data_IF_645077517015
#
_entry.id   IF_645077517015
#
_cell.length_a   1.000
_cell.length_b   1.000
_cell.length_c   1.000
_cell.angle_alpha   90.00
_cell.angle_beta   90.00
_cell.angle_gamma   90.00
#
_symmetry.space_group_name_H-M   'P 1'
#
loop_
_entity.id
_entity.type
_entity.pdbx_description
1 polymer ?
#
# COMPACT_ATOMS: atom_id res chain seq x y z
N UNK A 1 7.42 29.42 -9.30
CA UNK A 1 7.88 28.70 -8.00
C UNK A 1 6.95 27.04 -8.41
N UNK A 2 7.81 26.26 -8.20
CA UNK A 2 6.52 24.66 -8.47
C UNK A 2 5.88 24.77 -7.35
N UNK A 3 4.32 24.59 -7.60
CA UNK A 3 3.20 24.60 -6.50
C UNK A 3 4.06 23.46 -5.65
N UNK A 4 3.88 23.63 -3.96
CA UNK A 4 4.16 22.62 -3.14
C UNK A 4 3.42 21.65 -3.41
N UNK A 5 3.45 20.34 -3.46
CA UNK A 5 2.87 19.90 -3.76
C UNK A 5 2.27 18.84 -1.65
N UNK A 6 0.55 19.13 -1.88
CA UNK A 6 0.51 18.91 -0.28
C UNK A 6 -0.45 17.18 -0.16
N UNK A 7 0.48 16.54 1.35
CA UNK A 7 0.24 15.20 1.71
C UNK A 7 -0.91 15.26 1.86
N UNK A 8 -2.13 14.16 0.86
CA UNK A 8 -3.31 13.99 0.92
C UNK A 8 -3.89 13.19 1.85
N UNK A 9 -3.00 12.13 2.24
CA UNK A 9 -3.10 11.90 3.40
C UNK A 9 -2.03 10.65 4.05
N UNK A 10 -2.38 10.52 5.21
CA UNK A 10 -1.42 9.81 6.38
C UNK A 10 -1.98 8.30 6.14
N UNK A 11 -1.54 6.77 6.33
CA UNK A 11 -1.66 5.59 6.11
C UNK A 11 -0.81 5.07 7.32
N UNK A 12 -1.30 4.51 8.38
CA UNK A 12 -0.48 3.92 9.10
C UNK A 12 -0.29 2.48 8.98
N UNK A 13 0.66 1.59 9.14
CA UNK A 13 0.68 0.19 8.64
C UNK A 13 1.58 -0.13 9.55
N UNK A 14 1.21 -1.61 10.01
CA UNK A 14 2.07 -2.67 10.62
C UNK A 14 1.53 -4.15 9.21
N UNK A 15 3.10 -4.78 10.04
CA UNK A 15 2.42 -6.34 8.91
C UNK A 15 2.14 -7.15 10.79
N UNK A 16 1.16 -8.24 9.82
CA UNK A 16 0.38 -9.07 10.94
C UNK A 16 1.19 -9.80 10.46
N UNK A 17 1.16 -11.09 11.92
CA UNK A 17 1.60 -12.74 11.36
C UNK A 17 0.77 -13.25 10.80
N UNK A 18 1.17 -13.79 9.07
CA UNK A 18 0.50 -14.45 8.16
C UNK A 18 0.30 -15.33 8.68
N UNK A 19 0.41 -16.53 9.27
CA UNK A 19 0.35 -17.36 9.82
C UNK A 19 -1.37 -17.86 10.76
N UNK A 20 -1.65 -16.91 11.39
CA UNK A 20 -3.20 -16.58 11.66
C UNK A 20 -4.04 -16.10 11.09
N UNK A 21 -3.59 -15.50 9.79
CA UNK A 21 -5.06 -15.92 9.22
C UNK A 21 -4.75 -17.03 7.77
N UNK A 22 -4.54 -17.98 8.00
CA UNK A 22 -4.31 -19.05 7.38
C UNK A 22 -5.39 -19.87 7.12
N UNK A 23 -5.94 -20.90 5.88
CA UNK A 23 -6.84 -21.26 5.50
C UNK A 23 -8.35 -20.77 4.64
N UNK A 24 -8.91 -21.18 4.59
CA UNK A 24 -9.98 -20.46 3.50
C UNK A 24 -10.73 -19.01 3.67
N UNK A 25 -11.31 -19.04 2.93
CA UNK A 25 -12.08 -17.38 2.88
C UNK A 25 -12.61 -17.15 4.24
N UNK A 26 -13.41 -18.09 4.25
CA UNK A 26 -14.16 -18.17 5.52
C UNK A 26 -13.25 -18.13 6.92
N UNK A 27 -12.52 -18.83 6.68
CA UNK A 27 -11.30 -18.87 8.40
C UNK A 27 -10.77 -17.91 8.31
N UNK A 28 -10.49 -17.21 7.20
CA UNK A 28 -9.29 -15.81 7.53
C UNK A 28 -10.18 -15.02 7.72
N UNK A 29 -11.57 -14.61 7.15
CA UNK A 29 -12.13 -13.60 7.70
C UNK A 29 -12.54 -13.82 9.09
N UNK A 30 -12.33 -14.81 9.43
CA UNK A 30 -13.31 -15.18 10.74
C UNK A 30 -11.92 -14.82 11.51
N UNK A 31 -10.61 -15.22 11.61
CA UNK A 31 -9.48 -14.46 11.84
C UNK A 31 -9.30 -13.16 11.81
N UNK A 32 -9.49 -12.43 10.94
CA UNK A 32 -9.76 -10.87 10.74
C UNK A 32 -10.67 -9.99 11.59
N UNK A 33 -11.70 -10.67 12.02
CA UNK A 33 -12.96 -10.56 12.81
C UNK A 33 -12.44 -10.54 14.33
N UNK A 34 -11.48 -11.50 14.42
CA UNK A 34 -11.04 -11.21 16.12
C UNK A 34 -9.64 -10.74 16.34
N UNK A 35 -8.94 -10.42 14.80
CA UNK A 35 -7.75 -9.58 15.08
C UNK A 35 -8.55 -8.14 15.56
N UNK A 36 -9.64 -7.69 14.74
CA UNK A 36 -10.65 -6.53 14.78
C UNK A 36 -10.78 -6.05 16.30
N UNK A 37 -11.68 -7.21 16.93
CA UNK A 37 -12.41 -7.76 18.48
C UNK A 37 -11.24 -6.96 19.81
N UNK A 38 -10.09 -7.86 19.23
CA UNK A 38 -9.17 -7.94 20.08
C UNK A 38 -8.54 -6.19 19.59
N UNK A 39 -8.39 -5.25 18.93
CA UNK A 39 -8.00 -3.97 18.26
C UNK A 39 -8.82 -3.55 19.07
N UNK A 40 -10.15 -3.44 19.14
CA UNK A 40 -11.30 -2.84 19.72
C UNK A 40 -11.12 -2.55 20.96
N UNK A 41 -10.97 -3.63 21.57
CA UNK A 41 -10.66 -4.39 23.24
C UNK A 41 -9.89 -3.39 24.08
N UNK A 42 -7.90 -3.25 23.12
CA UNK A 42 -7.03 -2.46 23.24
C UNK A 42 -7.41 -1.35 22.82
N UNK A 43 -7.89 -0.76 22.63
CA UNK A 43 -8.34 1.01 22.19
C UNK A 43 -9.06 1.47 23.74
N UNK A 44 -9.98 0.15 24.35
CA UNK A 44 -11.20 1.25 25.23
C UNK A 44 -10.32 1.97 26.01
N UNK A 45 -9.13 1.37 26.35
CA UNK A 45 -8.23 2.49 27.24
C UNK A 45 -7.68 3.59 27.57
N UNK A 46 -7.52 3.94 25.77
CA UNK A 46 -7.00 4.79 25.18
C UNK A 46 -8.06 6.04 24.66
N UNK A 47 -9.85 5.70 24.78
CA UNK A 47 -10.48 6.54 24.70
C UNK A 47 -10.82 6.77 23.49
N UNK A 48 -10.73 5.66 22.50
CA UNK A 48 -10.60 6.08 21.13
C UNK A 48 -11.92 4.78 20.48
N UNK A 49 -12.57 5.59 19.93
CA UNK A 49 -13.95 4.71 19.42
C UNK A 49 -13.65 4.29 17.98
N UNK A 50 -14.33 2.56 17.66
CA UNK A 50 -14.41 2.24 16.79
C UNK A 50 -15.34 2.15 16.19
N UNK A 51 -15.68 1.89 15.00
CA UNK A 51 -17.07 1.92 14.09
C UNK A 51 -16.66 0.70 12.78
N UNK A 52 -17.97 0.03 12.81
CA UNK A 52 -17.52 -1.19 12.01
C UNK A 52 -17.12 -2.34 11.99
N UNK A 53 -16.95 -3.12 10.95
CA UNK A 53 -15.82 -4.17 11.00
C UNK A 53 -15.66 -4.40 9.22
N UNK A 54 -14.57 -6.17 9.34
CA UNK A 54 -13.97 -6.32 8.11
C UNK A 54 -15.52 -6.78 7.39
N UNK A 55 -16.46 -6.61 6.84
CA UNK A 55 -17.47 -7.38 6.65
C UNK A 55 -17.61 -6.90 4.56
N UNK A 56 -16.98 -6.16 4.46
CA UNK A 56 -16.63 -6.53 2.68
C UNK A 56 -15.45 -6.40 2.16
N UNK A 57 -15.45 -7.45 0.84
CA UNK A 57 -14.38 -7.24 0.31
C UNK A 57 -14.27 -5.99 -0.43
N UNK A 58 -13.15 -5.37 -0.48
CA UNK A 58 -13.21 -3.98 -1.57
C UNK A 58 -12.71 -4.77 -2.96
N UNK A 59 -11.55 -5.64 -2.76
CA UNK A 59 -10.81 -5.81 -4.02
C UNK A 59 -10.73 -7.56 -4.05
N UNK A 60 -10.66 -8.32 -5.28
CA UNK A 60 -9.59 -9.89 -5.28
C UNK A 60 -8.70 -9.30 -6.80
N UNK A 61 -7.24 -9.30 -6.47
CA UNK A 61 -6.62 -8.68 -7.18
C UNK A 61 -5.42 -10.24 -7.72
N UNK A 62 -5.18 -10.13 -8.69
CA UNK A 62 -3.51 -10.80 -9.40
C UNK A 62 -2.82 -9.51 -8.77
N UNK A 63 -1.65 -9.16 -8.70
CA UNK A 63 -0.61 -8.52 -8.53
C UNK A 63 0.84 -8.72 -8.63
N UNK A 64 1.42 -8.16 -9.91
CA UNK A 64 2.59 -8.24 -10.37
C UNK A 64 3.80 -7.19 -10.19
N UNK A 65 5.12 -7.24 -9.99
CA UNK A 65 5.92 -6.24 -9.87
C UNK A 65 6.89 -6.10 -10.87
N UNK A 66 6.75 -5.36 -11.76
CA UNK A 66 8.02 -5.52 -12.29
C UNK A 66 9.45 -4.58 -12.71
N UNK A 67 10.38 -4.76 -12.78
CA UNK A 67 11.50 -3.99 -12.71
C UNK A 67 12.50 -4.85 -13.62
N UNK A 68 13.99 -4.17 -14.09
CA UNK A 68 14.95 -5.03 -14.83
C UNK A 68 15.57 -5.88 -13.84
N UNK A 69 16.07 -6.50 -14.43
CA UNK A 69 17.17 -8.11 -13.49
C UNK A 69 17.62 -7.60 -13.04
N UNK A 70 18.38 -6.47 -13.05
CA UNK A 70 19.45 -5.74 -12.07
C UNK A 70 18.51 -5.00 -10.44
N UNK A 71 17.19 -5.04 -11.02
CA UNK A 71 16.36 -4.44 -10.01
C UNK A 71 16.82 -2.76 -9.99
N UNK A 72 17.17 -1.88 -11.49
CA UNK A 72 17.80 -0.73 -11.08
C UNK A 72 16.16 0.26 -10.45
N UNK A 73 15.23 0.13 -11.13
CA UNK A 73 14.04 1.28 -10.56
C UNK A 73 13.98 1.16 -8.96
N UNK A 74 13.77 -0.12 -8.44
CA UNK A 74 14.03 0.01 -6.90
C UNK A 74 15.23 0.27 -6.49
N UNK A 75 16.53 0.51 -7.43
CA UNK A 75 17.51 1.06 -6.46
C UNK A 75 17.20 2.53 -6.35
N UNK A 76 16.50 3.38 -7.77
CA UNK A 76 16.20 4.70 -7.68
C UNK A 76 15.26 4.51 -6.49
N UNK A 77 14.22 4.09 -5.58
CA UNK A 77 13.38 4.20 -4.98
C UNK A 77 12.15 4.01 -6.25
N UNK A 78 12.22 3.61 -7.30
CA UNK A 78 10.80 3.51 -8.23
C UNK A 78 10.38 1.85 -8.28
N UNK A 79 9.01 2.26 -8.04
CA UNK A 79 8.52 0.76 -8.11
C UNK A 79 7.25 0.65 -9.10
N UNK A 80 7.32 -0.43 -9.98
CA UNK A 80 6.42 -0.48 -10.80
C UNK A 80 5.56 -1.64 -10.55
N UNK A 81 3.97 -1.31 -10.47
CA UNK A 81 3.49 -2.75 -10.31
C UNK A 81 1.66 -2.15 -10.83
N UNK A 82 1.69 -3.80 -11.80
CA UNK A 82 0.63 -3.96 -12.01
C UNK A 82 -0.49 -4.74 -11.67
N UNK A 83 -1.87 -4.10 -11.18
CA UNK A 83 -3.06 -5.08 -10.84
C UNK A 83 -3.90 -5.80 -11.75
N UNK A 84 -4.47 -6.65 -11.64
CA UNK A 84 -5.85 -7.28 -12.36
C UNK A 84 -6.39 -7.67 -11.16
N UNK A 85 -7.67 -6.91 -11.60
CA UNK A 85 -9.05 -7.63 -10.88
C UNK A 85 -9.25 -8.70 -11.33
N UNK A 86 -9.53 -9.58 -10.63
CA UNK A 86 -10.04 -11.15 -10.81
C UNK A 86 -11.46 -11.41 -10.97
N UNK A 87 -12.44 -10.32 -10.92
CA UNK A 87 -13.70 -10.63 -11.91
C UNK A 87 -13.94 -9.54 -12.91
N UNK A 88 -13.39 -8.43 -13.20
CA UNK A 88 -13.42 -8.22 -14.31
C UNK A 88 -11.92 -8.26 -15.49
N UNK A 89 -11.23 -8.60 -14.87
CA UNK A 89 -10.17 -8.52 -15.68
C UNK A 89 -9.75 -7.21 -16.24
N UNK A 90 -9.87 -6.45 -15.55
CA UNK A 90 -9.22 -4.91 -15.46
C UNK A 90 -8.00 -4.56 -15.48
N UNK A 91 -7.44 -4.18 -15.95
CA UNK A 91 -5.64 -3.96 -15.40
C UNK A 91 -5.63 -2.81 -14.92
N UNK A 92 -4.70 -2.33 -14.30
CA UNK A 92 -4.25 -1.09 -13.83
C UNK A 92 -2.53 -0.78 -13.48
N UNK A 93 -1.47 -0.17 -14.03
CA UNK A 93 -0.01 -0.22 -13.49
C UNK A 93 0.13 1.50 -12.58
N UNK A 94 1.03 1.05 -11.97
CA UNK A 94 1.12 2.30 -11.12
C UNK A 94 2.64 2.14 -10.96
N UNK A 95 3.10 3.42 -11.04
CA UNK A 95 4.33 4.07 -10.87
C UNK A 95 3.95 4.21 -9.75
N UNK A 96 5.23 4.11 -8.66
CA UNK A 96 5.57 4.90 -7.19
C UNK A 96 6.44 5.02 -6.78
N UNK A 97 7.28 6.37 -6.38
CA UNK A 97 8.21 6.88 -6.37
C UNK A 97 7.87 6.69 -4.61
N UNK A 98 9.10 6.56 -3.61
CA UNK A 98 9.23 6.50 -2.23
C UNK A 98 10.54 7.55 -1.52
N UNK A 99 10.87 8.13 -0.95
CA UNK A 99 11.62 8.75 -0.26
C UNK A 99 11.17 9.24 0.96
N UNK A 100 12.25 9.34 1.91
CA UNK A 100 12.22 9.53 3.30
C UNK A 100 11.91 11.12 3.85
N UNK A 101 12.93 12.03 2.74
CA UNK A 101 12.83 13.60 2.42
C UNK A 101 11.29 13.80 1.50
N UNK A 102 10.14 14.81 2.30
CA UNK A 102 9.35 14.85 1.32
C UNK A 102 9.90 15.44 0.18
N UNK A 103 10.27 16.65 0.33
CA UNK A 103 10.53 17.96 -0.57
C UNK A 103 11.24 16.65 -1.86
N UNK A 104 12.36 16.02 -1.93
CA UNK A 104 12.64 14.91 -2.84
C UNK A 104 11.51 14.17 -3.18
N UNK A 105 10.46 13.84 -2.37
CA UNK A 105 9.45 12.87 -2.82
C UNK A 105 8.37 13.57 -4.18
N UNK A 106 8.13 14.86 -3.50
CA UNK A 106 7.52 15.87 -4.32
C UNK A 106 7.90 16.44 -5.56
N UNK A 107 9.46 16.18 -5.83
CA UNK A 107 9.97 16.73 -6.65
C UNK A 107 9.92 15.92 -7.99
N UNK A 108 9.59 14.59 -7.87
CA UNK A 108 9.30 13.77 -8.98
C UNK A 108 8.37 14.14 -9.57
N UNK A 109 8.57 13.63 -11.10
CA UNK A 109 7.37 14.27 -12.35
C UNK A 109 6.76 12.55 -12.32
N UNK A 110 5.89 12.19 -11.65
CA UNK A 110 4.74 11.71 -12.03
C UNK A 110 3.51 11.68 -12.55
N UNK A 111 3.88 12.72 -13.78
CA UNK A 111 2.29 12.79 -15.18
C UNK A 111 2.23 11.31 -15.39
N UNK A 112 0.88 11.09 -16.02
CA UNK A 112 0.27 10.10 -16.48
C UNK A 112 0.85 10.61 -18.41
N UNK A 113 0.60 9.69 -18.85
CA UNK A 113 0.49 10.21 -20.70
C UNK A 113 -0.66 10.05 -20.89
N UNK A 114 -2.06 9.51 -20.37
CA UNK A 114 -3.04 9.46 -20.84
C UNK A 114 -3.91 10.18 -19.23
N UNK A 115 -5.04 11.31 -19.63
CA UNK A 115 -5.55 11.80 -18.57
C UNK A 115 -6.79 11.16 -17.89
N UNK A 116 -7.27 9.86 -18.54
CA UNK A 116 -8.50 9.27 -18.52
C UNK A 116 -8.38 8.26 -17.61
N UNK A 117 -9.04 8.13 -16.28
CA UNK A 117 -9.34 7.20 -15.27
C UNK A 117 -7.49 6.80 -14.52
N UNK A 118 -6.94 8.45 -13.95
CA UNK A 118 -5.84 8.85 -13.92
C UNK A 118 -6.10 8.49 -12.60
N UNK A 119 -5.43 8.13 -11.44
CA UNK A 119 -5.12 8.44 -10.10
C UNK A 119 -4.05 8.89 -9.69
N UNK A 120 -3.90 10.08 -9.40
CA UNK A 120 -2.48 10.59 -8.42
C UNK A 120 -2.69 10.96 -7.36
N UNK A 121 -1.18 10.22 -6.32
CA UNK A 121 -1.66 10.79 -4.97
C UNK A 121 -0.55 10.77 -4.21
N UNK A 122 -0.20 11.83 -3.09
CA UNK A 122 0.96 12.09 -2.64
C UNK A 122 0.39 11.79 -1.31
N UNK A 123 1.13 10.94 -0.60
CA UNK A 123 1.13 10.14 0.71
C UNK A 123 1.94 10.35 1.82
N UNK A 124 1.55 10.15 2.83
CA UNK A 124 2.75 10.03 4.25
C UNK A 124 2.32 8.48 4.44
N UNK A 125 3.21 7.29 4.84
CA UNK A 125 3.33 6.19 5.17
C UNK A 125 3.72 6.58 6.21
N UNK A 126 3.26 5.55 7.65
CA UNK A 126 3.85 5.59 8.96
C UNK A 126 4.00 4.02 9.30
N UNK A 127 5.49 3.46 9.25
CA UNK A 127 5.29 2.85 9.36
C UNK A 127 5.78 1.97 10.92
N UNK A 128 6.29 0.90 12.14
CA UNK A 128 7.35 0.64 13.18
C UNK A 128 8.69 1.24 12.76
N UNK A 129 9.08 1.59 13.83
CA UNK A 129 8.68 1.95 15.60
C UNK A 129 7.77 2.97 14.80
N UNK A 130 7.89 4.53 14.08
CA UNK A 130 7.55 5.31 13.98
C UNK A 130 8.37 6.08 12.90
N UNK A 131 7.91 5.68 11.63
CA UNK A 131 8.88 5.81 10.42
C UNK A 131 7.92 6.62 9.18
N UNK A 132 8.61 8.16 9.25
CA UNK A 132 7.63 8.19 7.46
C UNK A 132 8.33 8.38 6.36
N UNK A 133 8.01 7.77 5.60
CA UNK A 133 8.10 7.73 4.32
C UNK A 133 7.46 8.28 3.39
N UNK A 134 7.36 9.26 2.43
CA UNK A 134 6.22 9.77 1.51
C UNK A 134 6.71 9.01 0.59
N UNK A 135 5.09 8.97 -0.33
CA UNK A 135 4.85 8.25 -1.22
C UNK A 135 4.32 9.23 -2.55
N UNK A 136 4.88 9.37 -3.40
CA UNK A 136 4.38 10.05 -4.63
C UNK A 136 3.71 8.86 -6.12
N UNK A 137 2.81 8.52 -6.12
CA UNK A 137 2.30 7.51 -7.12
C UNK A 137 1.10 7.98 -7.94
N UNK A 138 1.58 7.47 -9.11
CA UNK A 138 0.42 7.57 -10.50
C UNK A 138 -0.09 6.07 -10.61
N UNK A 139 -1.61 5.97 -10.76
CA UNK A 139 -2.05 4.72 -11.72
C UNK A 139 -2.68 5.05 -12.70
N UNK A 140 -2.93 4.50 -13.73
CA UNK A 140 -3.45 4.65 -14.67
C UNK A 140 -3.98 3.23 -15.27
N UNK A 141 -5.22 3.06 -16.27
CA UNK A 141 -5.54 1.87 -17.22
C UNK A 141 -4.07 1.50 -17.76
N UNK A 142 -4.01 -0.17 -17.61
CA UNK A 142 -3.65 -0.69 -18.90
C UNK A 142 -4.40 -1.24 -19.69
N UNK A 143 -4.51 -0.76 -21.18
CA UNK A 143 -5.11 -1.13 -22.44
C UNK A 143 -5.04 -2.60 -22.26
N UNK A 144 -6.20 -3.51 -22.59
CA UNK A 144 -6.52 -4.94 -22.58
C UNK A 144 -5.00 -5.16 -24.15
N UNK A 145 -4.17 -6.32 -23.38
CA UNK A 145 -3.34 -7.13 -24.85
C UNK A 145 -1.97 -6.35 -24.58
N UNK A 146 -2.03 -5.20 -24.08
CA UNK A 146 -0.35 -4.93 -23.87
C UNK A 146 0.23 -5.31 -22.86
N UNK A 147 1.43 -5.32 -22.75
CA UNK A 147 1.94 -6.13 -22.10
C UNK A 147 3.33 -5.21 -21.22
N UNK A 148 3.65 -5.32 -20.53
CA UNK A 148 5.22 -4.55 -20.14
C UNK A 148 6.07 -5.32 -20.33
N UNK A 149 6.99 -5.32 -21.26
CA UNK A 149 8.02 -6.14 -22.12
C UNK A 149 9.37 -5.65 -21.59
N UNK A 150 9.51 -4.19 -21.53
CA UNK A 150 10.54 -3.19 -21.89
C UNK A 150 10.74 -1.57 -21.07
N UNK A 151 11.61 -1.19 -20.00
CA UNK A 151 11.03 0.00 -19.84
C UNK A 151 10.68 1.08 -20.30
N UNK A 152 10.77 1.25 -22.05
CA UNK A 152 9.89 2.07 -22.77
C UNK A 152 8.26 2.14 -22.58
N UNK A 153 7.91 0.66 -22.35
CA UNK A 153 6.41 0.82 -22.31
C UNK A 153 5.98 0.80 -21.00
N UNK A 154 6.92 0.97 -19.74
CA UNK A 154 6.48 2.52 -18.74
C UNK A 154 6.51 3.38 -18.30
N UNK A 155 8.15 3.73 -19.66
CA UNK A 155 8.10 5.49 -19.73
C UNK A 155 7.52 6.05 -20.41
N UNK A 156 6.95 5.30 -21.80
CA UNK A 156 5.66 5.56 -22.49
C UNK A 156 4.29 6.17 -21.54
N UNK A 157 4.07 4.96 -20.70
CA UNK A 157 2.91 5.61 -19.64
C UNK A 157 2.91 6.86 -18.34
N UNK A 158 4.17 6.67 -18.32
CA UNK A 158 4.64 7.39 -17.53
C UNK A 158 6.13 7.94 -17.72
N UNK A 159 5.62 10.01 -18.64
CA UNK A 159 6.80 10.15 -19.85
C UNK A 159 7.75 11.33 -18.23
N UNK A 160 7.45 11.23 -17.07
CA UNK A 160 9.16 11.40 -16.64
C UNK A 160 9.88 10.71 -15.45
N UNK A 161 9.04 9.65 -15.74
CA UNK A 161 10.46 8.20 -15.41
C UNK A 161 11.51 8.20 -16.11
N UNK A 162 10.94 8.55 -17.41
CA UNK A 162 11.87 8.58 -18.56
C UNK A 162 13.26 9.56 -18.38
N UNK A 163 13.25 10.89 -18.03
CA UNK A 163 13.76 11.78 -17.38
C UNK A 163 14.63 11.27 -15.89
N UNK A 164 13.59 11.17 -15.18
CA UNK A 164 14.41 10.35 -13.76
C UNK A 164 15.68 9.01 -14.07
N UNK A 165 15.38 8.11 -14.49
CA UNK A 165 16.23 7.12 -14.81
C UNK A 165 17.64 7.25 -15.62
N UNK A 166 17.28 8.42 -16.98
CA UNK A 166 18.52 8.97 -17.78
C UNK A 166 19.19 7.93 -18.21
N UNK A 167 19.89 7.58 -17.50
CA UNK A 167 21.24 6.20 -18.01
C UNK A 167 21.11 4.78 -18.24
N UNK A 168 19.47 4.53 -18.11
CA UNK A 168 19.30 3.29 -18.40
C UNK A 168 18.29 3.00 -19.90
N UNK A 169 19.13 2.47 -20.53
CA UNK A 169 18.44 1.88 -21.71
C UNK A 169 17.19 1.57 -21.86
N UNK A 170 16.60 2.57 -23.04
CA UNK A 170 15.10 2.58 -22.71
C UNK A 170 14.44 0.77 -23.27
N UNK A 171 15.38 -0.20 -24.11
CA UNK A 171 15.13 -1.34 -24.16
C UNK A 171 15.45 -2.18 -23.18
N UNK A 172 15.60 -1.95 -22.42
CA UNK A 172 15.92 -2.80 -21.04
C UNK A 172 14.97 -3.34 -20.64
N UNK A 173 15.35 -5.00 -20.98
CA UNK A 173 14.08 -6.01 -20.74
C UNK A 173 13.31 -5.83 -19.08
N UNK A 174 12.24 -5.46 -18.89
CA UNK A 174 11.41 -5.48 -17.68
C UNK A 174 11.14 -7.22 -17.16
N UNK A 175 10.96 -7.84 -16.36
CA UNK A 175 11.05 -9.14 -15.83
C UNK A 175 10.34 -9.05 -14.46
N UNK A 176 9.45 -10.25 -14.17
CA UNK A 176 8.84 -9.69 -13.05
C UNK A 176 9.86 -10.38 -12.20
N UNK A 177 9.37 -9.66 -11.08
CA UNK A 177 10.25 -9.69 -9.57
C UNK A 177 10.09 -10.90 -8.98
N UNK A 178 11.20 -11.85 -9.04
CA UNK A 178 11.31 -13.20 -8.17
C UNK A 178 10.20 -13.93 -8.98
N UNK A 179 9.45 -14.04 -9.94
CA UNK A 179 8.50 -14.35 -10.65
C UNK A 179 7.98 -14.44 -9.70
N UNK A 180 7.08 -13.29 -9.05
CA UNK A 180 6.33 -13.41 -7.72
C UNK A 180 4.80 -12.98 -8.74
N UNK A 181 4.01 -13.66 -8.53
CA UNK A 181 2.41 -13.45 -9.13
C UNK A 181 1.55 -13.50 -7.31
N UNK A 182 1.11 -12.05 -6.62
CA UNK A 182 0.18 -12.45 -5.40
C UNK A 182 -1.19 -12.08 -5.82
N UNK A 183 -2.01 -13.23 -4.98
CA UNK A 183 -3.18 -13.00 -5.08
C UNK A 183 -3.67 -12.11 -4.11
N UNK A 184 -4.19 -10.86 -3.89
CA UNK A 184 -4.21 -9.98 -3.02
C UNK A 184 -5.57 -9.84 -2.68
N UNK A 185 -6.30 -10.24 -1.67
CA UNK A 185 -7.49 -9.90 -1.20
C UNK A 185 -7.62 -8.24 -0.34
N UNK A 186 -8.48 -7.80 -0.19
CA UNK A 186 -8.75 -6.39 0.34
C UNK A 186 -9.92 -6.22 1.31
N UNK A 187 -9.91 -6.40 2.57
CA UNK A 187 -11.31 -6.22 3.68
C UNK A 187 -11.00 -4.76 3.85
N UNK A 188 -12.20 -4.76 4.27
CA UNK A 188 -12.15 -2.57 4.59
C UNK A 188 -13.78 -2.87 5.29
N UNK A 189 -14.61 -1.64 5.88
CA UNK A 189 -15.63 -1.58 6.56
C UNK A 189 -15.52 -1.17 7.84
N UNK A 190 -14.30 -1.22 8.61
CA UNK A 190 -14.09 -1.14 10.00
C UNK A 190 -13.54 0.64 10.11
N UNK A 191 -13.70 1.10 10.94
CA UNK A 191 -12.79 2.79 11.11
C UNK A 191 -12.29 2.87 12.63
N UNK A 192 -11.67 4.17 12.61
CA UNK A 192 -11.06 4.22 13.72
C UNK A 192 -11.93 5.72 14.33
N UNK A 193 -12.38 6.58 15.26
CA UNK A 193 -12.32 7.99 15.33
C UNK A 193 -11.57 8.28 16.11
N UNK A 194 -10.73 9.25 15.22
CA UNK A 194 -9.47 10.26 15.87
C UNK A 194 -10.04 11.49 16.40
N UNK A 195 -9.16 12.12 17.57
CA UNK A 195 -9.22 13.25 17.46
C UNK A 195 -10.29 13.83 17.99
N UNK A 196 -10.78 14.96 19.11
CA UNK A 196 -11.86 15.50 19.39
C UNK A 196 -13.16 15.69 18.63
N UNK A 197 -13.10 15.57 17.40
CA UNK A 197 -14.03 15.42 16.22
C UNK A 197 -14.46 14.30 15.18
N UNK A 198 -13.99 13.14 15.87
CA UNK A 198 -14.09 11.91 15.38
C UNK A 198 -13.73 11.74 13.98
N UNK A 199 -12.86 12.40 13.73
CA UNK A 199 -12.53 12.10 12.13
C UNK A 199 -11.78 10.68 11.85
N UNK A 200 -12.66 10.19 10.96
CA UNK A 200 -12.82 8.65 10.88
C UNK A 200 -11.47 8.47 9.65
N UNK A 201 -10.68 7.59 10.21
CA UNK A 201 -9.76 6.73 9.52
C UNK A 201 -10.42 5.31 9.16
N UNK A 202 -10.12 5.37 7.86
CA UNK A 202 -10.68 4.17 7.26
C UNK A 202 -9.41 2.81 7.59
N UNK A 203 -10.03 1.77 7.70
CA UNK A 203 -8.93 0.64 8.28
C UNK A 203 -9.13 -0.17 6.84
N UNK A 204 -8.06 -1.00 6.60
CA UNK A 204 -7.64 -2.13 5.77
C UNK A 204 -7.12 -3.11 5.90
N UNK A 205 -7.36 -4.59 5.56
CA UNK A 205 -6.92 -5.57 6.03
C UNK A 205 -6.50 -6.31 4.97
N UNK A 206 -5.10 -6.25 4.60
CA UNK A 206 -4.50 -6.46 2.95
C UNK A 206 -3.43 -8.18 3.19
N UNK A 207 -4.43 -8.79 2.58
CA UNK A 207 -3.86 -10.44 2.21
C UNK A 207 -2.97 -10.72 0.92
N UNK A 208 -1.80 -11.56 1.52
CA UNK A 208 -1.33 -11.84 -0.19
C UNK A 208 -1.26 -13.52 0.13
N UNK A 209 -1.39 -13.90 -1.14
CA UNK A 209 -1.14 -15.81 -1.30
C UNK A 209 -0.31 -15.96 -2.33
N UNK A 210 0.43 -16.45 -2.69
CA UNK A 210 1.72 -16.67 -3.95
C UNK A 210 0.19 -17.64 -4.81
N UNK A 211 0.53 -17.11 -5.93
CA UNK A 211 -0.62 -17.50 -6.82
C UNK A 211 0.20 -18.98 -7.69
N UNK A 212 1.14 -18.89 -7.37
CA UNK A 212 2.65 -20.19 -7.98
C UNK A 212 1.88 -21.09 -6.82
N UNK A 213 1.85 -20.86 -6.05
CA UNK A 213 1.30 -22.16 -5.12
C UNK A 213 0.03 -22.28 -4.69
N UNK A 214 -0.23 -23.36 -4.58
CA UNK A 214 -1.97 -24.11 -3.99
C UNK A 214 -1.79 -23.94 -2.55
N UNK A 215 -1.30 -23.05 -1.74
CA UNK A 215 -1.05 -22.96 -0.34
C UNK A 215 -2.35 -22.30 0.20
N UNK A 216 -3.47 -22.04 1.00
CA UNK A 216 -3.79 -21.50 1.29
C UNK A 216 -2.83 -20.67 2.64
N UNK A 217 -2.10 -20.38 2.96
CA UNK A 217 -1.20 -19.66 3.81
C UNK A 217 -0.71 -18.63 3.21
N UNK A 218 -1.40 -17.56 3.49
CA UNK A 218 -0.75 -16.03 3.03
C UNK A 218 1.04 -16.17 3.62
N UNK A 219 1.23 -15.80 2.46
CA UNK A 219 2.74 -14.84 2.32
C UNK A 219 3.03 -13.41 2.96
N UNK A 220 2.16 -12.87 3.17
CA UNK A 220 2.42 -11.42 3.40
C UNK A 220 0.63 -11.30 4.03
N UNK A 221 0.74 -10.36 5.53
CA UNK A 221 -0.66 -9.62 5.93
C UNK A 221 -0.43 -8.91 6.66
N UNK A 222 -1.01 -7.46 6.17
CA UNK A 222 -0.86 -5.88 6.20
C UNK A 222 -2.39 -5.58 7.01
N UNK A 223 -2.47 -5.04 8.23
CA UNK A 223 -3.29 -3.73 8.65
C UNK A 223 -2.84 -2.40 8.49
N UNK A 224 -3.71 -1.45 7.86
CA UNK A 224 -3.74 -0.06 7.84
C UNK A 224 -4.71 0.50 8.20
N UNK A 225 -4.46 1.99 9.21
CA UNK A 225 -5.55 2.65 8.97
C UNK A 225 -5.05 4.51 8.12
N UNK A 226 -6.37 5.30 7.63
CA UNK A 226 -5.92 5.88 6.90
C UNK A 226 -6.61 7.21 7.16
N UNK A 227 -6.42 8.33 7.05
CA UNK A 227 -7.19 9.39 7.41
C UNK A 227 -6.91 10.56 6.32
N UNK A 228 -7.55 11.16 5.98
CA UNK A 228 -6.86 12.24 4.45
C UNK A 228 -7.50 13.70 4.74
N UNK A 229 -6.88 14.68 4.48
CA UNK A 229 -7.28 16.08 4.17
C UNK A 229 -6.31 16.68 2.65
N UNK A 230 -7.08 17.13 1.80
CA UNK A 230 -7.11 17.16 0.50
C UNK A 230 -5.96 18.66 0.21
N UNK A 231 -6.01 19.78 1.18
CA UNK A 231 -5.46 21.07 2.29
C UNK A 231 -4.58 20.71 2.86
N UNK A 232 -4.01 19.27 3.58
CA UNK A 232 -2.96 18.99 4.64
C UNK A 232 -3.31 19.94 5.63
N UNK A 233 -4.55 20.17 6.20
CA UNK A 233 -5.22 20.32 7.33
C UNK A 233 -5.16 19.55 8.49
N UNK A 234 -3.78 18.69 8.69
CA UNK A 234 -3.48 18.18 9.65
C UNK A 234 -4.19 18.02 10.90
N UNK A 235 -4.70 17.93 12.02
CA UNK A 235 -5.02 18.03 13.75
C UNK A 235 -3.99 17.56 14.49
N UNK A 236 -3.47 18.15 15.46
CA UNK A 236 -2.36 17.73 16.24
C UNK A 236 -3.36 16.59 17.03
N UNK A 237 -4.83 16.54 17.11
CA UNK A 237 -5.15 15.86 18.15
C UNK A 237 -5.38 14.60 17.74
N UNK A 238 -5.65 14.55 16.04
CA UNK A 238 -5.74 13.24 15.57
C UNK A 238 -4.16 12.36 15.06
N UNK A 239 -3.39 13.20 14.72
CA UNK A 239 -1.74 12.75 14.81
C UNK A 239 -1.95 12.17 16.13
N UNK A 240 -1.95 12.98 17.06
CA UNK A 240 -1.92 12.10 18.73
C UNK A 240 -2.51 10.85 18.78
N UNK A 241 -3.46 10.69 18.57
CA UNK A 241 -4.25 9.50 18.36
C UNK A 241 -4.12 8.80 17.59
N UNK A 242 -3.16 8.93 16.66
CA UNK A 242 -2.94 7.91 15.27
C UNK A 242 -1.94 7.19 15.53
N UNK A 243 -0.92 8.25 16.71
CA UNK A 243 0.28 7.61 16.97
C UNK A 243 0.43 7.09 18.20
N UNK A 244 -0.82 6.79 19.33
CA UNK A 244 -1.43 5.63 19.94
C UNK A 244 -1.87 4.72 19.32
N UNK A 245 -2.84 4.47 18.47
CA UNK A 245 -3.01 3.62 17.76
C UNK A 245 -1.91 2.70 17.60
N UNK A 246 -0.61 3.33 16.75
CA UNK A 246 -0.10 2.73 16.39
C UNK A 246 1.05 1.99 17.37
N UNK A 247 1.62 2.85 18.28
CA UNK A 247 2.28 2.15 19.49
C UNK A 247 1.83 1.12 19.75
N UNK A 248 -0.09 1.48 20.40
CA UNK A 248 -0.57 0.17 20.87
C UNK A 248 -0.73 -1.18 20.27
N UNK A 249 -0.86 -1.60 18.78
CA UNK A 249 -0.29 -1.87 18.13
C UNK A 249 0.71 -2.58 17.98
N UNK A 250 1.60 -2.47 17.94
CA UNK A 250 3.10 -3.02 18.26
C UNK A 250 3.20 -3.50 19.81
N UNK A 251 2.98 -2.67 20.58
CA UNK A 251 3.25 -2.96 22.08
C UNK A 251 2.01 -4.03 22.45
N UNK A 252 0.70 -3.70 22.25
CA UNK A 252 -0.23 -4.63 22.97
C UNK A 252 -0.84 -5.98 22.20
N UNK A 253 -0.14 -5.72 20.94
CA UNK A 253 -0.91 -7.04 19.96
C UNK A 253 -0.21 -7.71 19.50
N UNK A 254 1.21 -8.60 20.40
CA UNK A 254 2.09 -9.29 19.75
C UNK A 254 2.07 -10.17 19.15
N UNK A 255 0.87 -11.20 19.23
CA UNK A 255 0.32 -11.92 18.83
C UNK A 255 0.05 -11.97 17.29
N UNK A 256 -0.43 -11.20 17.27
CA UNK A 256 -1.26 -10.58 15.39
C UNK A 256 -0.13 -9.95 14.96
N UNK A 257 0.94 -8.60 15.40
CA UNK A 257 1.65 -7.75 14.58
C UNK A 257 2.85 -8.74 14.63
N UNK A 258 3.61 -8.58 13.32
CA UNK A 258 4.79 -9.27 13.10
C UNK A 258 5.97 -8.53 13.60
N UNK A 259 6.89 -8.69 14.73
CA UNK A 259 8.03 -7.94 14.78
C UNK A 259 8.93 -7.60 13.95
N UNK A 260 8.92 -7.78 13.19
CA UNK A 260 10.12 -7.68 11.46
C UNK A 260 9.39 -6.49 11.41
N UNK A 261 9.98 -5.62 11.13
CA UNK A 261 9.78 -4.49 9.94
C UNK A 261 9.84 -4.61 8.74
N UNK A 262 8.99 -5.35 8.13
CA UNK A 262 8.95 -5.35 6.25
C UNK A 262 7.99 -4.65 6.10
N UNK A 263 8.09 -4.37 4.63
CA UNK A 263 6.78 -3.78 3.80
C UNK A 263 6.34 -4.95 2.87
N UNK A 264 5.24 -4.82 2.36
CA UNK A 264 4.59 -6.06 1.55
C UNK A 264 5.84 -5.80 -0.21
N UNK A 265 6.22 -4.30 -0.18
CA UNK A 265 7.21 -4.26 -1.35
C UNK A 265 8.17 -4.94 -0.98
N UNK A 266 8.92 -4.97 0.30
CA UNK A 266 10.25 -5.49 0.47
C UNK A 266 9.90 -6.94 0.32
N UNK A 267 9.09 -7.88 0.90
CA UNK A 267 8.89 -9.01 0.21
C UNK A 267 9.15 -9.59 -0.85
N UNK A 268 8.39 -8.83 -1.74
CA UNK A 268 8.73 -9.35 -3.07
C UNK A 268 10.25 -8.69 -3.84
N UNK A 269 10.88 -7.97 -3.08
CA UNK A 269 12.46 -7.93 -3.37
C UNK A 269 13.64 -8.07 -2.33
N UNK A 270 12.81 -8.91 -1.48
CA UNK A 270 13.94 -9.72 -0.74
C UNK A 270 14.35 -11.30 -0.93
#
# INVERSE_FOLDING_TARGET
MPKRQDVTSREYKVMLTPSLLDGNDATMRAAVDRFWGDVTAALVPLDIPTTGGFDRVKARRLIRFFDTSTHALHSDSYIVREREDVDTGEREVTLKFRHADRYVAADRSMEAAEDSGVKTKFEEDVKPPFVSVFSFSTTQPLTSGSVLAQLRDVADMFPGLADAIGELPQESPLVLVRDFVGREVVLEGAALLLGKRDIEADCAVVVWYDEGEQDTTPVVAEFSFKYGDEAEDYRGSVAGDAYRVLALLQEGLGDWVDPNPRTKTSFVYA
#
